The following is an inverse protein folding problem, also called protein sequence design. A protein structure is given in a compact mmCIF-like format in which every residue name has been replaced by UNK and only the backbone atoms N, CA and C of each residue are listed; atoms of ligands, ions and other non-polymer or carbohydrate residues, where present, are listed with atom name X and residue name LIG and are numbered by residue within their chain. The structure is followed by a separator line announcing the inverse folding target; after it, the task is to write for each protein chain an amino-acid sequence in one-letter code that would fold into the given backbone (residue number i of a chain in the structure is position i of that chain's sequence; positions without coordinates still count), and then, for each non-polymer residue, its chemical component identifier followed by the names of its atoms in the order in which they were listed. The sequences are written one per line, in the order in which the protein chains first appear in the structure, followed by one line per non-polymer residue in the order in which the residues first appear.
data_IF_180833937003
#
_entry.id   IF_180833937003
#
_cell.length_a   1.000
_cell.length_b   1.000
_cell.length_c   1.000
_cell.angle_alpha   90.00
_cell.angle_beta   90.00
_cell.angle_gamma   90.00
#
_symmetry.space_group_name_H-M   'P 1'
#
loop_
_entity.id
_entity.type
_entity.pdbx_description
1 polymer ?
#
# COMPACT_ATOMS: atom_id res chain seq x y z
N UNK A 1 -1.06 -35.23 -15.12
CA UNK A 1 -2.28 -34.86 -15.68
C UNK A 1 -3.05 -34.53 -14.41
N UNK A 2 -3.35 -35.54 -13.83
CA UNK A 2 -4.64 -35.50 -12.93
C UNK A 2 -3.86 -34.69 -11.33
N UNK A 3 -2.79 -34.66 -11.21
CA UNK A 3 -2.11 -34.23 -10.14
C UNK A 3 -1.63 -32.45 -10.33
N UNK A 4 -1.72 -32.52 -11.50
CA UNK A 4 -1.79 -30.88 -11.99
C UNK A 4 -2.81 -30.12 -12.07
N UNK A 5 -4.14 -30.66 -11.96
CA UNK A 5 -5.03 -29.88 -12.35
C UNK A 5 -5.86 -29.80 -10.85
N UNK A 6 -5.00 -30.82 -9.81
CA UNK A 6 -5.67 -30.86 -8.81
C UNK A 6 -4.83 -29.77 -7.38
N UNK A 7 -3.61 -29.37 -8.22
CA UNK A 7 -2.73 -28.64 -7.58
C UNK A 7 -3.05 -27.12 -8.09
N UNK A 8 -3.44 -26.88 -9.37
CA UNK A 8 -4.09 -25.52 -10.00
C UNK A 8 -4.88 -25.16 -9.30
N UNK A 9 -5.81 -25.85 -8.38
CA UNK A 9 -7.52 -25.83 -8.11
C UNK A 9 -7.29 -25.60 -6.55
N UNK A 10 -6.17 -26.46 -5.75
CA UNK A 10 -5.70 -25.81 -4.55
C UNK A 10 -4.93 -23.87 -4.76
N UNK A 11 -3.78 -23.97 -5.42
CA UNK A 11 -3.13 -22.67 -5.43
C UNK A 11 -4.18 -21.77 -5.60
N UNK A 12 -5.30 -22.11 -6.61
CA UNK A 12 -6.61 -20.85 -6.75
C UNK A 12 -7.17 -20.99 -5.82
N UNK A 13 -7.95 -21.80 -4.55
CA UNK A 13 -8.60 -21.57 -3.72
C UNK A 13 -7.65 -20.85 -2.71
N UNK A 14 -6.53 -21.31 -2.30
CA UNK A 14 -5.78 -20.47 -1.27
C UNK A 14 -5.52 -18.71 -1.84
N UNK A 15 -5.13 -18.89 -3.14
CA UNK A 15 -5.52 -17.93 -3.33
C UNK A 15 -6.78 -16.47 -3.04
N UNK A 16 -7.27 -17.05 -3.70
CA UNK A 16 -8.83 -16.49 -3.23
C UNK A 16 -9.24 -16.34 -1.87
N UNK A 17 -8.49 -17.52 -0.92
CA UNK A 17 -8.99 -17.37 0.79
C UNK A 17 -7.94 -15.92 1.77
N UNK A 18 -6.86 -16.00 0.93
CA UNK A 18 -6.01 -14.48 1.11
C UNK A 18 -6.93 -13.36 0.39
N UNK A 19 -7.43 -12.98 -0.73
CA UNK A 19 -7.93 -12.18 -1.39
C UNK A 19 -8.77 -12.20 -0.22
N UNK A 20 -9.93 -12.82 0.20
CA UNK A 20 -10.82 -12.54 0.82
C UNK A 20 -10.24 -12.05 2.16
N UNK A 21 -9.43 -12.65 3.08
CA UNK A 21 -9.00 -12.38 4.18
C UNK A 21 -8.42 -10.54 4.15
N UNK A 22 -7.60 -10.45 3.13
CA UNK A 22 -6.95 -8.87 2.85
C UNK A 22 -8.14 -8.17 2.65
N UNK A 23 -9.30 -8.40 1.90
CA UNK A 23 -9.76 -7.62 2.11
C UNK A 23 -11.01 -7.60 2.95
N UNK A 24 -11.06 -8.30 3.69
CA UNK A 24 -11.96 -8.47 4.49
C UNK A 24 -11.08 -7.33 5.51
N UNK A 25 -9.42 -7.72 5.82
CA UNK A 25 -9.33 -6.65 6.94
C UNK A 25 -9.11 -5.12 6.50
N UNK A 26 -9.30 -4.80 5.11
CA UNK A 26 -9.39 -3.44 4.51
C UNK A 26 -10.71 -2.99 5.51
N UNK A 27 -11.98 -3.59 5.02
CA UNK A 27 -13.04 -3.68 5.42
C UNK A 27 -13.12 -3.06 7.09
N UNK A 28 -12.23 -3.44 7.90
CA UNK A 28 -12.46 -3.21 9.43
C UNK A 28 -11.32 -1.85 9.88
N UNK A 29 -11.25 -1.43 11.37
CA UNK A 29 -10.48 -0.49 11.74
C UNK A 29 -9.47 -0.02 11.05
N UNK A 30 -8.82 -0.62 10.58
CA UNK A 30 -7.23 -1.00 10.14
C UNK A 30 -7.25 0.80 9.25
N UNK A 31 -6.11 1.29 9.39
CA UNK A 31 -5.61 2.64 8.26
C UNK A 31 -5.26 2.34 7.12
N UNK A 32 -5.59 2.90 6.30
CA UNK A 32 -5.24 2.74 5.04
C UNK A 32 -4.78 3.86 4.55
N UNK A 33 -3.86 4.11 3.79
CA UNK A 33 -3.35 4.97 2.77
C UNK A 33 -3.45 5.03 1.29
N UNK A 34 -3.03 5.73 0.20
CA UNK A 34 -3.07 5.76 -1.44
C UNK A 34 -4.71 5.97 -1.14
N UNK A 35 -5.00 6.79 -2.89
CA UNK A 35 -6.33 7.06 -3.00
C UNK A 35 -7.82 5.94 -3.14
N UNK A 36 -7.54 4.83 -3.32
CA UNK A 36 -8.28 3.67 -3.15
C UNK A 36 -8.94 2.87 -1.42
N UNK A 37 -7.68 3.29 -0.86
CA UNK A 37 -7.56 2.83 0.87
C UNK A 37 -8.08 3.75 1.66
N UNK A 38 -8.06 5.51 1.09
CA UNK A 38 -9.04 6.50 1.37
C UNK A 38 -10.27 6.46 1.22
N UNK A 39 -10.59 5.82 -0.16
CA UNK A 39 -11.96 5.42 -0.17
C UNK A 39 -12.87 4.30 -0.16
N UNK A 40 -11.68 3.05 0.37
CA UNK A 40 -12.77 2.17 1.08
C UNK A 40 -12.74 2.56 2.53
N UNK A 41 -11.78 3.74 3.50
CA UNK A 41 -12.27 3.84 5.12
C UNK A 41 -12.95 4.68 4.51
N UNK A 42 -13.65 5.72 3.93
CA UNK A 42 -15.10 6.30 3.91
C UNK A 42 -16.22 5.10 3.85
N UNK A 43 -15.94 4.57 2.98
CA UNK A 43 -17.26 3.36 2.14
C UNK A 43 -17.41 2.61 3.90
N UNK A 44 -16.28 2.67 4.89
CA UNK A 44 -16.65 1.55 6.34
C UNK A 44 -17.67 2.03 6.69
N UNK A 45 -18.26 3.39 6.82
CA UNK A 45 -18.94 3.74 7.26
C UNK A 45 -20.90 3.34 7.02
N UNK A 46 -20.76 2.83 5.71
CA UNK A 46 -22.12 1.94 4.98
C UNK A 46 -22.52 0.44 5.92
N UNK A 47 -23.01 0.50 6.01
CA UNK A 47 -23.56 -0.61 6.86
C UNK A 47 -23.72 -2.03 5.69
N UNK A 48 -22.88 -3.08 5.95
CA UNK A 48 -22.76 -4.02 4.98
C UNK A 48 -24.11 -5.00 5.76
N UNK A 49 -24.79 -5.61 5.01
CA UNK A 49 -26.10 -6.18 5.33
C UNK A 49 -25.26 -8.10 5.80
N UNK A 50 -24.56 -8.72 5.22
CA UNK A 50 -24.02 -9.65 4.79
C UNK A 50 -22.56 -9.67 3.99
N UNK A 51 -21.78 -9.40 5.50
CA UNK A 51 -20.32 -9.04 4.64
C UNK A 51 -19.28 -10.48 4.11
N UNK A 52 -19.69 -11.63 4.29
CA UNK A 52 -19.09 -13.04 4.08
C UNK A 52 -19.55 -12.94 2.60
N UNK A 53 -21.34 -12.66 2.19
CA UNK A 53 -21.98 -13.14 0.95
C UNK A 53 -20.87 -12.00 0.14
N UNK A 54 -20.82 -10.61 0.39
CA UNK A 54 -20.09 -9.74 -0.29
C UNK A 54 -18.58 -9.97 -0.49
N UNK A 55 -17.91 -10.36 0.04
CA UNK A 55 -16.58 -11.01 -0.17
C UNK A 55 -16.58 -12.20 -0.93
N UNK A 56 -17.36 -13.42 -0.57
CA UNK A 56 -16.93 -14.70 -1.73
C UNK A 56 -17.83 -14.05 -3.26
N UNK A 57 -18.79 -13.48 -3.31
CA UNK A 57 -18.68 -12.74 -4.56
C UNK A 57 -17.49 -12.05 -5.46
N UNK A 58 -17.25 -11.07 -4.69
CA UNK A 58 -15.95 -9.61 -4.87
C UNK A 58 -14.60 -10.24 -4.99
N UNK A 59 -13.88 -10.67 -3.83
CA UNK A 59 -12.73 -10.97 -3.74
C UNK A 59 -11.84 -12.38 -5.05
N UNK A 60 -12.62 -13.15 -5.72
CA UNK A 60 -12.30 -13.75 -6.84
C UNK A 60 -12.35 -13.16 -7.57
N UNK A 61 -13.04 -11.67 -8.46
CA UNK A 61 -13.05 -10.97 -9.35
C UNK A 61 -11.67 -9.86 -9.19
N UNK A 62 -11.54 -9.18 -7.63
CA UNK A 62 -10.90 -8.14 -7.69
C UNK A 62 -9.32 -8.69 -8.09
N UNK A 63 -8.90 -7.69 -9.16
CA UNK A 63 -7.34 -7.62 -9.30
C UNK A 63 -6.89 -6.66 -8.06
N UNK A 64 -5.82 -8.13 -7.32
CA UNK A 64 -4.68 -7.34 -6.03
C UNK A 64 -3.72 -7.83 -6.37
N UNK A 65 -2.41 -6.50 -6.92
CA UNK A 65 -1.28 -7.30 -7.09
C UNK A 65 -0.19 -6.59 -5.60
N UNK A 66 0.62 -6.96 -4.82
CA UNK A 66 1.42 -6.38 -4.39
C UNK A 66 2.66 -5.81 -5.53
N UNK A 67 3.11 -4.48 -4.48
CA UNK A 67 4.15 -4.03 -5.94
C UNK A 67 5.17 -3.74 -4.72
N UNK A 68 5.20 -4.12 -3.64
CA UNK A 68 6.59 -3.63 -2.76
C UNK A 68 6.42 -2.70 -1.58
N UNK A 69 5.46 -1.62 -1.92
CA UNK A 69 5.03 -0.31 -1.57
C UNK A 69 3.55 -0.42 -1.36
N UNK A 70 2.82 -1.34 -1.90
CA UNK A 70 1.38 -0.99 -1.83
C UNK A 70 0.25 -2.44 -2.61
N UNK A 71 -0.38 -2.37 -2.45
CA UNK A 71 -1.62 -2.94 -3.29
C UNK A 71 -2.39 -2.21 -4.32
N UNK A 72 -1.90 -2.91 -5.44
CA UNK A 72 -2.24 -2.10 -6.85
C UNK A 72 -3.70 -2.77 -7.55
N UNK A 73 -5.10 -2.21 -7.06
CA UNK A 73 -6.53 -3.09 -7.61
C UNK A 73 -6.46 -1.97 -9.19
N UNK A 74 -5.61 -1.85 -9.85
CA UNK A 74 -5.44 -1.87 -11.49
C UNK A 74 -6.10 -2.82 -12.46
N UNK A 75 -6.76 -2.71 -12.45
CA UNK A 75 -7.22 -3.93 -14.16
C UNK A 75 -6.29 -3.21 -15.37
N UNK A 76 -5.70 -3.81 -16.53
CA UNK A 76 -4.97 -3.02 -17.46
C UNK A 76 -4.75 -1.99 -17.82
N UNK A 77 -5.80 -0.95 -17.11
CA UNK A 77 -5.36 0.24 -17.84
C UNK A 77 -5.62 0.87 -16.31
N UNK A 78 -4.61 1.80 -16.11
CA UNK A 78 -4.77 2.94 -15.11
C UNK A 78 -3.05 3.39 -14.11
N UNK A 79 -2.65 2.36 -13.86
CA UNK A 79 -0.96 2.32 -13.74
C UNK A 79 0.16 3.14 -14.73
N UNK A 80 0.14 2.43 -15.95
CA UNK A 80 1.05 2.62 -16.56
C UNK A 80 2.33 1.79 -16.11
N UNK A 81 2.10 0.94 -15.01
CA UNK A 81 3.94 0.79 -14.82
C UNK A 81 4.31 1.46 -14.11
N UNK A 82 4.31 2.86 -13.46
CA UNK A 82 5.02 3.53 -13.17
C UNK A 82 4.81 3.49 -11.19
N UNK A 83 3.91 2.75 -11.06
CA UNK A 83 3.94 2.37 -9.77
C UNK A 83 5.52 1.65 -9.38
N UNK A 84 5.38 0.16 -10.38
CA UNK A 84 7.06 -0.13 -9.93
C UNK A 84 8.27 0.30 -10.39
N UNK A 85 8.48 1.64 -11.30
CA UNK A 85 9.39 2.94 -10.97
C UNK A 85 9.49 3.67 -9.67
N UNK A 86 8.25 3.86 -9.53
CA UNK A 86 8.61 5.57 -8.60
C UNK A 86 7.21 5.20 -7.78
N UNK A 87 7.52 4.46 -6.71
CA UNK A 87 6.68 4.12 -5.23
C UNK A 87 6.00 5.54 -4.91
N UNK A 88 6.38 6.62 -5.17
CA UNK A 88 6.09 8.21 -4.59
C UNK A 88 4.51 8.69 -5.69
N UNK A 89 4.54 7.60 -6.27
CA UNK A 89 3.05 7.96 -6.87
C UNK A 89 2.03 7.19 -6.72
N UNK A 90 2.47 6.15 -5.99
CA UNK A 90 1.02 5.18 -5.16
C UNK A 90 0.41 6.25 -4.41
N UNK A 91 0.54 6.57 -3.50
CA UNK A 91 -0.16 7.30 -2.98
C UNK A 91 -1.00 7.92 -2.97
N UNK A 92 -1.42 9.00 -4.13
CA UNK A 92 -1.95 9.63 -4.74
C UNK A 92 -3.01 9.05 -6.27
N UNK A 93 -2.20 7.44 -6.45
CA UNK A 93 -3.46 6.96 -6.91
C UNK A 93 -4.21 6.06 -6.73
N UNK A 94 -5.77 6.54 -7.49
CA UNK A 94 -7.07 6.11 -7.28
C UNK A 94 -7.31 4.47 -7.39
N UNK A 95 -5.90 3.29 -7.70
CA UNK A 95 -6.39 2.39 -7.31
C UNK A 95 -5.19 1.79 -6.94
N UNK A 96 -4.54 2.38 -5.50
CA UNK A 96 -3.82 2.14 -4.56
C UNK A 96 -4.06 1.83 -3.40
N UNK A 97 -4.13 0.91 -2.82
CA UNK A 97 -4.24 0.46 -1.30
C UNK A 97 -3.01 0.40 -0.69
N UNK A 98 -2.77 1.14 0.54
CA UNK A 98 -1.18 1.10 1.52
C UNK A 98 -1.99 0.64 2.76
N UNK A 99 -1.90 -0.62 3.25
CA UNK A 99 -1.67 -0.32 4.82
C UNK A 99 -0.91 -0.98 5.45
N UNK A 100 -0.52 -1.45 6.60
CA UNK A 100 0.68 -1.62 7.94
C UNK A 100 1.87 -2.28 7.67
N UNK A 101 1.60 -3.67 6.06
CA UNK A 101 2.27 -4.50 5.81
C UNK A 101 3.46 -3.94 4.84
N UNK A 102 3.24 -2.30 4.01
CA UNK A 102 3.87 -1.50 3.47
C UNK A 102 4.70 -0.56 4.45
N UNK A 103 4.70 -0.43 5.63
CA UNK A 103 4.76 0.75 6.69
C UNK A 103 6.54 0.58 6.45
N UNK A 104 6.96 -0.77 6.78
CA UNK A 104 8.61 -0.65 6.70
C UNK A 104 9.16 -0.16 5.18
N UNK A 105 8.21 -0.38 3.42
CA UNK A 105 8.61 0.21 3.04
C UNK A 105 8.98 1.93 2.87
N UNK A 106 7.99 2.46 3.41
CA UNK A 106 7.65 3.82 3.53
C UNK A 106 8.80 4.68 4.33
N UNK A 107 8.93 3.92 5.46
CA UNK A 107 10.12 3.74 6.45
C UNK A 107 11.11 4.11 5.69
N UNK A 108 11.64 3.06 5.11
CA UNK A 108 13.31 2.92 4.31
C UNK A 108 13.14 4.21 3.26
N UNK A 109 12.21 4.28 2.29
CA UNK A 109 11.64 6.09 1.35
C UNK A 109 11.80 6.90 2.62
N UNK A 110 11.78 7.09 3.23
CA UNK A 110 11.85 8.36 3.87
C UNK A 110 13.15 8.38 4.70
N UNK A 111 13.99 7.58 5.33
CA UNK A 111 15.04 7.68 5.42
C UNK A 111 16.09 7.85 3.98
N UNK A 112 16.05 7.32 3.44
CA UNK A 112 16.27 7.18 2.05
C UNK A 112 16.52 8.59 1.10
N UNK A 113 15.43 9.40 1.67
CA UNK A 113 15.46 11.26 0.99
C UNK A 113 15.82 11.38 1.98
N UNK A 114 16.03 11.22 2.98
CA UNK A 114 16.66 12.10 4.41
C UNK A 114 18.44 12.23 4.11
N UNK A 115 18.92 10.67 3.68
CA UNK A 115 19.96 10.64 3.14
C UNK A 115 20.52 11.47 2.16
N UNK A 116 19.57 11.70 1.05
CA UNK A 116 19.97 12.50 -0.50
C UNK A 116 19.81 13.99 0.24
N UNK A 117 19.10 14.27 0.69
CA UNK A 117 18.97 15.79 0.95
C UNK A 117 20.23 15.85 1.74
N UNK A 118 20.86 15.33 2.61
CA UNK A 118 22.36 15.75 2.93
C UNK A 118 23.18 15.67 1.73
N UNK A 119 23.00 14.66 1.10
CA UNK A 119 24.33 15.09 -0.58
C UNK A 119 24.20 16.65 -1.09
N UNK A 120 25.41 17.53 -0.94
CA UNK A 120 25.36 18.58 -1.14
C UNK A 120 26.20 18.99 -2.39
N UNK A 121 26.65 17.67 -2.97
CA UNK A 121 26.78 17.74 -4.72
C UNK A 121 25.89 17.56 -5.79
N UNK A 122 25.07 16.68 -5.45
CA UNK A 122 23.69 16.46 -5.83
C UNK A 122 22.92 17.37 -7.01
N UNK A 123 23.24 18.54 -6.65
CA UNK A 123 22.44 19.88 -7.47
C UNK A 123 20.96 20.01 -7.13
N UNK A 124 20.51 21.07 -7.42
CA UNK A 124 19.14 21.63 -6.70
C UNK A 124 17.89 21.38 -7.01
N UNK A 125 18.16 20.32 -8.58
CA UNK A 125 16.61 19.59 -8.90
C UNK A 125 16.86 18.16 -8.03
N UNK A 126 17.93 17.65 -7.10
CA UNK A 126 17.84 16.00 -6.84
C UNK A 126 17.53 16.53 -5.51
N UNK A 127 18.19 17.59 -4.67
CA UNK A 127 17.19 18.11 -3.57
C UNK A 127 15.85 18.08 -3.78
N UNK A 128 15.00 19.10 -5.01
CA UNK A 128 14.25 19.32 -4.75
C UNK A 128 12.97 18.21 -5.07
N UNK A 129 13.57 17.30 -5.62
CA UNK A 129 13.09 16.11 -5.81
C UNK A 129 12.90 15.18 -4.42
N UNK A 130 13.76 14.93 -3.96
CA UNK A 130 14.04 13.96 -2.66
C UNK A 130 13.21 14.97 -1.53
N UNK A 131 13.22 16.41 -1.51
CA UNK A 131 12.52 16.46 -0.18
C UNK A 131 11.15 16.51 -0.24
N UNK A 132 10.62 16.94 -1.74
CA UNK A 132 9.09 16.24 -2.44
C UNK A 132 8.75 14.55 -2.13
N UNK A 133 9.32 13.72 -1.95
CA UNK A 133 9.00 12.47 -1.54
C UNK A 133 9.49 12.30 -0.64
N UNK A 134 10.14 12.80 0.32
CA UNK A 134 10.30 12.62 1.60
C UNK A 134 9.05 13.07 2.30
N UNK A 135 8.21 14.12 1.73
CA UNK A 135 6.92 14.35 2.19
C UNK A 135 5.34 13.75 2.08
N UNK A 136 5.93 12.95 0.91
CA UNK A 136 5.05 12.00 0.01
C UNK A 136 5.20 10.95 1.04
N UNK A 137 6.37 10.14 1.75
CA UNK A 137 6.52 9.10 2.89
C UNK A 137 5.90 9.33 4.12
N UNK A 138 6.27 10.23 4.35
CA UNK A 138 6.08 11.09 5.66
C UNK A 138 4.52 11.08 5.75
N UNK A 139 3.70 11.39 4.99
CA UNK A 139 2.18 11.43 4.58
C UNK A 139 2.05 10.02 4.86
N UNK A 140 2.26 9.42 4.06
CA UNK A 140 1.76 7.66 3.67
C UNK A 140 2.16 7.28 5.44
N UNK A 141 3.29 7.57 6.03
CA UNK A 141 3.39 7.04 7.36
C UNK A 141 2.59 7.48 8.57
N UNK A 142 2.41 8.98 8.85
CA UNK A 142 1.15 9.35 8.94
C UNK A 142 -0.13 9.16 9.02
N UNK A 143 -0.46 8.64 7.51
CA UNK A 143 -1.89 8.52 7.29
C UNK A 143 -2.45 6.68 7.56
N UNK A 144 -1.28 6.14 7.91
CA UNK A 144 -0.73 4.70 8.64
C UNK A 144 -0.80 4.77 9.87
N UNK A 145 -1.20 5.90 10.71
CA UNK A 145 -1.30 6.32 12.44
C UNK A 145 0.08 6.22 12.69
N UNK A 146 1.04 5.93 12.09
CA UNK A 146 2.87 6.13 12.37
C UNK A 146 3.24 6.96 12.57
N UNK A 147 4.83 6.83 12.84
CA UNK A 147 5.27 8.20 13.07
C UNK A 147 6.89 7.89 12.52
N UNK A 148 7.22 8.51 11.65
CA UNK A 148 8.85 8.24 11.02
C UNK A 148 9.74 7.52 12.13
N UNK A 149 10.74 6.52 12.16
CA UNK A 149 11.24 5.72 12.86
C UNK A 149 12.48 6.50 13.53
N UNK A 150 12.95 7.36 12.97
CA UNK A 150 14.11 8.70 13.63
C UNK A 150 13.30 9.62 14.68
N UNK A 151 11.97 9.90 14.77
CA UNK A 151 11.42 10.25 15.98
C UNK A 151 11.65 9.35 17.21
N UNK A 152 11.92 8.30 16.91
CA UNK A 152 11.15 7.57 18.08
C UNK A 152 12.57 7.19 18.79
N UNK A 153 13.78 7.17 18.22
CA UNK A 153 15.16 7.37 18.84
C UNK A 153 15.84 8.73 19.35
N UNK A 154 15.33 9.99 19.08
CA UNK A 154 15.52 11.06 19.77
C UNK A 154 14.47 11.07 20.73
N UNK A 155 13.71 10.68 20.80
CA UNK A 155 12.33 10.47 22.13
C UNK A 155 12.56 9.81 23.29
N UNK A 156 13.44 8.55 22.63
CA UNK A 156 13.88 7.70 24.08
C UNK A 156 15.09 8.11 24.71
N UNK A 157 15.67 9.30 23.92
CA UNK A 157 16.76 9.67 24.39
C UNK A 157 16.73 10.99 25.35
N UNK A 158 15.65 11.39 25.54
CA UNK A 158 15.41 12.68 26.44
C UNK A 158 14.68 12.34 27.45
#
# INVERSE_FOLDING_TARGET
KQQDLTLFDEIFQQMTEFKIDLIESWLDDQPLAGGAGEKIVELRAIPIKDRAALLAQTAPHANIRATGHGWCIATERGCGGAGLYEATRCPGCKNSVIDEVFASTWQDIYIQQRELIKIEDAGPAVRQRAERDLQVALDVITSLGLSPVEEMEEAAND
#
